data_IF_175054761642
#
_entry.id   IF_175054761642
#
_cell.length_a   1.000
_cell.length_b   1.000
_cell.length_c   1.000
_cell.angle_alpha   90.00
_cell.angle_beta   90.00
_cell.angle_gamma   90.00
#
_symmetry.space_group_name_H-M   'P 1'
#
loop_
_entity.id
_entity.type
_entity.pdbx_description
1 polymer ?
#
# COMPACT_ATOMS: atom_id res chain seq x y z
N UNK A 1 -0.59 3.69 -8.50
CA UNK A 1 -0.42 4.90 -7.99
C UNK A 1 -1.11 5.43 -6.80
N UNK A 2 -0.29 6.13 -6.46
CA UNK A 2 -1.50 6.48 -4.46
C UNK A 2 -2.57 7.56 -4.57
N UNK A 3 -3.42 7.06 -4.05
CA UNK A 3 -4.95 7.85 -4.04
C UNK A 3 -5.33 8.46 -3.05
N UNK A 4 -4.97 9.68 -2.38
CA UNK A 4 -5.78 10.12 -1.58
C UNK A 4 -7.93 9.71 -1.49
N UNK A 5 -7.53 9.32 -0.46
CA UNK A 5 -9.32 8.87 0.04
C UNK A 5 -9.85 9.56 1.38
N UNK A 6 -9.35 10.00 2.19
CA UNK A 6 -9.64 10.76 3.29
C UNK A 6 -8.02 11.60 3.99
N UNK A 7 -8.28 11.97 4.79
CA UNK A 7 -7.06 12.77 6.11
C UNK A 7 -6.02 11.48 6.27
N UNK A 8 -5.02 11.36 5.86
CA UNK A 8 -4.17 10.71 6.35
C UNK A 8 -4.07 9.38 5.78
N UNK A 9 -4.95 9.42 4.75
CA UNK A 9 -5.74 7.89 4.43
C UNK A 9 -5.06 7.86 2.83
N UNK A 10 -4.89 6.72 2.31
CA UNK A 10 -4.52 6.63 0.62
C UNK A 10 -4.49 5.24 0.36
N UNK A 11 -5.08 4.90 -1.26
CA UNK A 11 -5.08 3.22 -1.39
C UNK A 11 -4.22 3.44 -2.67
N UNK A 12 -3.37 2.39 -2.99
CA UNK A 12 -3.13 1.98 -4.30
C UNK A 12 -3.79 0.38 -4.67
N UNK A 13 -4.03 0.97 -6.05
CA UNK A 13 -4.54 -0.61 -6.55
C UNK A 13 -3.52 -1.20 -8.05
N UNK A 14 -3.86 -2.43 -7.87
CA UNK A 14 -3.11 -3.31 -9.00
C UNK A 14 -3.97 -4.44 -9.13
N UNK A 15 -3.85 -4.82 -10.76
CA UNK A 15 -4.85 -5.86 -11.28
C UNK A 15 -3.24 -7.54 -10.55
N UNK A 16 -4.83 -8.36 -10.57
CA UNK A 16 -4.14 -9.49 -9.57
C UNK A 16 -5.36 -10.50 -10.09
N UNK A 17 -4.45 -11.64 -10.78
CA UNK A 17 -5.53 -12.76 -11.23
C UNK A 17 -5.36 -13.56 -9.88
N UNK A 18 -6.72 -14.37 -9.23
CA UNK A 18 -6.33 -15.35 -8.53
C UNK A 18 -6.84 -16.66 -9.06
N UNK A 19 -6.18 -17.87 -9.20
CA UNK A 19 -6.94 -18.62 -10.03
C UNK A 19 -7.82 -18.38 -11.59
N UNK A 20 -7.07 -17.55 -12.28
CA UNK A 20 -7.71 -17.00 -13.34
C UNK A 20 -9.31 -16.41 -12.85
N UNK A 21 -9.37 -15.28 -12.11
CA UNK A 21 -10.32 -14.60 -11.61
C UNK A 21 -9.40 -12.86 -11.51
N UNK A 22 -9.99 -12.06 -11.78
CA UNK A 22 -9.58 -10.64 -11.46
C UNK A 22 -10.40 -10.13 -10.73
N UNK A 23 -9.63 -10.33 -9.51
CA UNK A 23 -9.62 -10.02 -8.23
C UNK A 23 -8.79 -8.40 -7.53
N UNK A 24 -8.06 -8.21 -8.41
CA UNK A 24 -7.51 -7.12 -8.58
C UNK A 24 -6.80 -7.02 -6.66
N UNK A 25 -5.85 -6.62 -6.66
CA UNK A 25 -5.46 -6.25 -5.18
C UNK A 25 -5.05 -4.74 -4.32
N UNK A 26 -5.33 -4.32 -3.44
CA UNK A 26 -5.00 -3.04 -2.91
C UNK A 26 -4.21 -2.88 -1.65
N UNK A 27 -3.64 -1.98 -1.36
CA UNK A 27 -2.59 -1.27 -0.40
C UNK A 27 -3.20 0.10 0.06
N UNK A 28 -3.20 -0.21 1.74
CA UNK A 28 -4.00 0.98 2.26
C UNK A 28 -2.68 1.20 2.84
N UNK A 29 -2.51 2.64 2.94
CA UNK A 29 -1.13 3.81 3.50
C UNK A 29 -2.19 4.68 4.95
N UNK A 30 -1.66 4.55 5.72
CA UNK A 30 -1.98 5.06 6.81
C UNK A 30 -1.26 6.30 7.78
N UNK A 31 -1.13 7.70 7.44
CA UNK A 31 -0.52 8.38 8.53
C UNK A 31 -0.90 8.49 9.57
N UNK A 32 0.20 7.68 11.24
CA UNK A 32 -0.52 7.92 11.89
C UNK A 32 0.83 8.76 12.88
N UNK A 33 1.21 9.20 12.53
CA UNK A 33 2.41 10.75 13.33
C UNK A 33 2.87 11.38 11.95
N UNK A 34 3.20 12.72 11.96
CA UNK A 34 3.53 13.85 10.99
C UNK A 34 4.23 12.84 9.61
N UNK A 35 5.54 12.08 10.12
CA UNK A 35 6.24 11.75 9.82
C UNK A 35 6.59 9.82 9.34
N UNK A 36 5.23 9.72 9.78
CA UNK A 36 5.39 7.81 9.93
C UNK A 36 4.45 7.22 8.84
N UNK A 37 4.36 6.73 8.50
CA UNK A 37 3.42 5.38 7.72
C UNK A 37 3.40 4.00 8.29
N UNK A 38 2.52 4.10 8.00
CA UNK A 38 1.76 1.82 8.27
C UNK A 38 1.33 1.60 6.83
N UNK A 39 1.54 0.93 6.37
CA UNK A 39 1.20 0.03 5.28
C UNK A 39 0.78 -1.09 5.64
N UNK A 40 -0.69 -1.05 4.82
CA UNK A 40 -1.86 -2.23 4.69
C UNK A 40 -1.76 -3.28 3.76
N UNK A 41 -1.56 -4.48 3.52
CA UNK A 41 -1.62 -5.02 2.66
C UNK A 41 -0.84 -5.27 0.79
N UNK A 42 0.38 -4.82 1.17
CA UNK A 42 1.47 -4.11 0.17
C UNK A 42 1.43 -5.14 -1.01
N UNK A 43 1.65 -4.30 -1.63
CA UNK A 43 1.03 -4.24 -3.45
C UNK A 43 2.33 -4.03 -3.99
N UNK A 44 2.49 -4.89 -5.37
CA UNK A 44 3.90 -4.89 -5.83
C UNK A 44 4.41 -3.23 -6.13
N UNK A 45 5.68 -3.30 -5.23
CA UNK A 45 6.38 -1.64 -4.99
C UNK A 45 6.84 -0.93 -6.85
N UNK A 46 6.24 -0.39 -7.04
CA UNK A 46 6.77 0.86 -8.23
C UNK A 46 7.67 1.60 -8.21
N UNK A 47 8.64 1.90 -9.10
CA UNK A 47 9.47 3.47 -7.98
C UNK A 47 8.47 4.87 -7.95
N UNK A 48 7.74 5.06 -8.70
CA UNK A 48 6.67 5.82 -8.89
C UNK A 48 6.20 5.77 -7.63
N UNK A 49 5.78 4.74 -6.78
CA UNK A 49 5.20 4.26 -5.48
C UNK A 49 5.38 4.80 -4.35
N UNK A 50 6.42 4.12 -4.46
CA UNK A 50 7.81 4.51 -3.44
C UNK A 50 8.26 5.81 -3.51
N UNK A 51 8.57 6.46 -4.54
CA UNK A 51 8.76 8.01 -4.56
C UNK A 51 7.46 8.45 -3.60
N UNK A 52 6.01 8.81 -3.84
CA UNK A 52 4.65 9.37 -3.36
C UNK A 52 5.07 8.83 -2.09
N UNK A 53 5.26 7.57 -1.58
CA UNK A 53 5.31 7.40 0.03
C UNK A 53 6.52 8.05 0.93
N UNK A 54 7.64 8.22 -0.01
CA UNK A 54 8.53 8.70 0.76
C UNK A 54 8.25 10.44 0.80
N UNK A 55 7.23 10.98 -0.21
CA UNK A 55 6.92 12.33 -0.07
C UNK A 55 6.24 12.96 0.96
N UNK A 56 5.57 11.48 1.75
CA UNK A 56 4.11 11.11 2.93
C UNK A 56 4.74 11.15 4.46
N UNK A 57 6.00 10.62 4.27
CA UNK A 57 7.11 9.90 5.36
C UNK A 57 7.66 8.83 5.19
N UNK A 58 8.04 8.43 6.58
CA UNK A 58 8.71 6.95 6.70
C UNK A 58 7.89 5.39 6.86
N UNK A 59 8.47 4.88 6.10
CA UNK A 59 7.21 3.34 6.39
C UNK A 59 7.86 2.60 7.57
N UNK A 60 6.80 2.71 9.08
CA UNK A 60 7.90 2.26 10.16
C UNK A 60 6.75 0.86 10.38
N UNK A 61 5.55 1.05 9.56
CA UNK A 61 4.80 -0.94 10.21
C UNK A 61 4.58 -1.17 8.43
N UNK A 62 4.47 -2.86 8.47
CA UNK A 62 3.84 -3.05 7.39
C UNK A 62 3.32 -4.60 8.19
N UNK A 63 1.75 -4.45 7.80
CA UNK A 63 0.85 -5.30 8.14
C UNK A 63 0.70 -6.15 6.61
N UNK A 64 1.11 -7.42 6.79
CA UNK A 64 0.51 -8.24 5.31
C UNK A 64 -0.77 -9.03 5.55
N UNK A 65 -1.42 -9.55 4.78
CA UNK A 65 -2.45 -9.36 4.83
C UNK A 65 -3.03 -11.11 5.45
N UNK A 66 -1.96 -11.99 4.65
CA UNK A 66 -2.10 -13.17 5.16
C UNK A 66 -0.39 -13.81 5.04
N UNK A 67 -0.11 -14.75 5.32
CA UNK A 67 0.78 -15.52 5.38
C UNK A 67 1.48 -15.81 3.70
N UNK A 68 0.73 -16.13 2.73
CA UNK A 68 0.65 -16.21 1.19
C UNK A 68 1.49 -15.01 0.70
N UNK A 69 1.21 -13.61 1.14
CA UNK A 69 2.38 -12.75 0.44
C UNK A 69 2.94 -13.06 0.91
N UNK A 70 4.37 -13.01 0.35
CA UNK A 70 5.71 -12.75 0.48
C UNK A 70 6.25 -11.41 1.06
N UNK A 71 6.53 -11.59 2.22
CA UNK A 71 7.34 -10.24 2.84
C UNK A 71 8.78 -10.75 2.10
#
# INVERSE_FOLDING_TARGET
MLRNIDTNLWVAEQPLKYFGLEVGTRMTVIRFNPDKLLVISPINPEEKMIHQLEQLGTVNYIISPNLYHHL
#
